data_IF_994492847162
#
_entry.id   IF_994492847162
#
_cell.length_a   1.000
_cell.length_b   1.000
_cell.length_c   1.000
_cell.angle_alpha   90.00
_cell.angle_beta   90.00
_cell.angle_gamma   90.00
#
_symmetry.space_group_name_H-M   'P 1'
#
loop_
_entity.id
_entity.type
_entity.pdbx_description
1 polymer ?
#
# COMPACT_ATOMS: atom_id res chain seq x y z
N UNK A 1 -17.61 -35.20 50.26
CA UNK A 1 -18.65 -36.35 50.97
C UNK A 1 -18.10 -37.42 50.46
N UNK A 2 -17.36 -38.42 50.65
CA UNK A 2 -17.22 -39.85 49.73
C UNK A 2 -17.71 -40.44 48.75
N UNK A 3 -16.92 -41.47 47.47
CA UNK A 3 -16.56 -42.80 48.15
C UNK A 3 -15.65 -43.57 47.16
N UNK A 4 -14.51 -44.11 47.30
CA UNK A 4 -13.86 -45.22 46.87
C UNK A 4 -13.37 -45.15 45.59
N UNK A 5 -12.27 -45.65 45.52
CA UNK A 5 -11.30 -46.34 46.04
C UNK A 5 -11.38 -47.76 45.79
N UNK A 6 -10.47 -48.70 45.29
CA UNK A 6 -10.41 -50.17 45.32
C UNK A 6 -10.58 -51.04 44.05
N UNK A 7 -9.36 -51.31 43.44
CA UNK A 7 -9.39 -52.56 43.00
C UNK A 7 -9.76 -53.24 41.99
N UNK A 8 -9.12 -54.01 40.85
CA UNK A 8 -8.99 -55.18 40.77
C UNK A 8 -7.60 -55.40 39.96
N UNK A 9 -6.98 -55.82 40.75
CA UNK A 9 -5.26 -56.45 40.10
C UNK A 9 -5.56 -58.09 39.59
N UNK A 10 -4.59 -58.60 38.65
CA UNK A 10 -3.87 -59.93 38.09
C UNK A 10 -4.01 -59.89 36.98
N UNK A 11 -2.84 -60.24 36.13
CA UNK A 11 -2.20 -60.86 35.85
C UNK A 11 -2.60 -61.71 34.76
N UNK A 12 -2.27 -62.09 33.34
CA UNK A 12 -1.40 -63.33 32.96
C UNK A 12 -0.48 -62.69 31.67
N UNK A 13 0.89 -63.43 31.49
CA UNK A 13 1.62 -63.18 30.66
C UNK A 13 1.39 -64.40 29.71
N UNK A 14 1.69 -63.34 28.28
CA UNK A 14 2.39 -64.58 27.29
C UNK A 14 2.34 -64.19 25.81
N UNK A 15 3.66 -63.56 25.19
CA UNK A 15 4.16 -63.97 23.84
C UNK A 15 4.16 -64.40 22.85
N UNK A 16 3.86 -64.17 21.74
CA UNK A 16 3.88 -64.96 20.39
C UNK A 16 4.35 -63.59 19.24
N UNK A 17 5.39 -62.84 18.94
CA UNK A 17 6.03 -63.31 17.95
C UNK A 17 5.51 -63.29 16.25
N UNK A 18 6.55 -61.87 15.61
CA UNK A 18 6.44 -62.19 13.98
C UNK A 18 5.95 -60.29 14.18
N UNK A 19 7.17 -59.63 13.86
CA UNK A 19 8.32 -59.91 12.71
C UNK A 19 7.69 -59.56 11.65
N UNK A 20 8.39 -58.08 10.55
CA UNK A 20 8.33 -57.69 9.23
C UNK A 20 7.80 -56.10 9.34
N UNK A 21 8.86 -55.46 9.19
CA UNK A 21 9.24 -53.95 9.55
C UNK A 21 8.94 -53.83 8.08
N UNK A 22 7.38 -53.21 7.49
CA UNK A 22 7.28 -52.37 6.47
C UNK A 22 8.00 -51.04 6.25
N UNK A 23 9.12 -51.26 5.37
CA UNK A 23 10.46 -50.04 5.24
C UNK A 23 9.38 -48.82 4.89
N UNK A 24 9.08 -47.93 5.40
CA UNK A 24 8.73 -46.52 5.07
C UNK A 24 10.12 -45.98 3.87
N UNK A 25 9.33 -46.11 2.80
CA UNK A 25 10.32 -45.63 2.15
C UNK A 25 10.06 -43.88 1.84
N UNK A 26 10.99 -43.66 2.78
CA UNK A 26 11.66 -41.78 3.04
C UNK A 26 12.11 -41.07 1.47
N UNK A 27 11.14 -41.29 0.67
CA UNK A 27 11.36 -40.36 -0.40
C UNK A 27 12.47 -39.13 0.54
N UNK A 28 13.25 -38.70 -0.43
CA UNK A 28 13.67 -36.93 -0.32
C UNK A 28 12.64 -35.92 -0.60
N UNK A 29 12.21 -35.22 0.74
CA UNK A 29 11.54 -33.95 0.51
C UNK A 29 12.85 -33.19 -0.30
N UNK A 30 12.72 -33.29 -1.32
CA UNK A 30 13.00 -32.08 -1.80
C UNK A 30 12.01 -31.01 -1.21
N UNK A 31 12.71 -29.97 -0.50
CA UNK A 31 12.37 -28.55 0.33
C UNK A 31 12.52 -27.96 -1.31
N UNK A 32 11.44 -27.64 -1.94
CA UNK A 32 11.15 -26.56 -3.31
C UNK A 32 11.17 -25.29 -2.15
N UNK A 33 12.31 -24.57 -2.22
CA UNK A 33 12.49 -23.51 -2.05
C UNK A 33 11.92 -22.48 -2.98
N UNK A 34 10.30 -22.12 -2.77
CA UNK A 34 10.04 -20.91 -3.24
C UNK A 34 11.11 -20.08 -3.72
N UNK A 35 11.17 -19.54 -4.62
CA UNK A 35 12.27 -18.68 -4.86
C UNK A 35 10.81 -17.34 -5.76
N UNK A 36 10.92 -17.32 -4.13
CA UNK A 36 9.77 -16.36 -4.49
C UNK A 36 10.10 -14.85 -4.91
N UNK A 37 9.84 -14.23 -6.04
CA UNK A 37 10.27 -13.07 -6.76
C UNK A 37 10.15 -11.85 -5.83
N UNK A 38 11.43 -11.63 -5.29
CA UNK A 38 12.12 -10.64 -4.49
C UNK A 38 11.18 -9.28 -4.75
N UNK A 39 10.06 -8.82 -4.67
CA UNK A 39 9.24 -7.61 -4.57
C UNK A 39 9.77 -6.78 -4.27
N UNK A 40 11.18 -5.63 -4.80
CA UNK A 40 11.25 -4.43 -4.52
C UNK A 40 10.79 -3.44 -4.08
N UNK A 41 10.32 -2.70 -2.57
CA UNK A 41 9.76 -2.76 -1.95
C UNK A 41 9.78 -1.29 -3.24
N UNK A 42 8.88 -0.37 -3.57
CA UNK A 42 9.18 0.87 -3.90
C UNK A 42 9.38 1.83 -2.72
N UNK A 43 10.72 2.82 -3.25
CA UNK A 43 11.73 3.60 -1.85
C UNK A 43 10.45 5.18 -2.02
N UNK A 44 9.49 5.37 -2.76
CA UNK A 44 8.86 6.48 -2.30
C UNK A 44 7.75 5.99 -1.30
N UNK A 45 7.08 5.07 -1.52
CA UNK A 45 5.90 4.20 -0.44
C UNK A 45 6.87 4.22 0.98
N UNK A 46 7.93 3.27 1.27
CA UNK A 46 8.82 3.49 1.69
C UNK A 46 9.30 4.57 2.60
N UNK A 47 9.29 6.01 1.97
CA UNK A 47 9.88 7.22 2.48
C UNK A 47 8.47 7.89 2.69
N UNK A 48 7.62 7.24 2.13
CA UNK A 48 6.40 7.71 2.29
C UNK A 48 6.12 7.52 4.27
N UNK A 49 6.45 6.11 4.81
CA UNK A 49 6.42 5.25 5.76
C UNK A 49 7.69 6.14 6.82
N UNK A 50 8.37 5.93 6.34
CA UNK A 50 10.00 6.71 7.52
C UNK A 50 9.63 8.15 7.80
N UNK A 51 8.94 9.11 6.62
CA UNK A 51 7.89 10.37 7.39
C UNK A 51 7.06 9.97 8.25
N UNK A 52 6.35 8.80 8.95
CA UNK A 52 5.06 8.98 9.82
C UNK A 52 4.37 9.52 8.92
N UNK A 53 3.77 9.27 7.36
CA UNK A 53 2.44 9.27 6.72
C UNK A 53 2.28 7.32 6.50
N UNK A 54 0.82 7.99 6.62
CA UNK A 54 -0.08 6.83 5.75
C UNK A 54 -0.02 6.48 4.61
N UNK A 55 0.42 5.51 4.02
CA UNK A 55 0.18 5.44 2.17
C UNK A 55 -0.84 4.72 1.85
N UNK A 56 -1.75 5.35 1.27
CA UNK A 56 -2.83 4.75 0.35
C UNK A 56 -2.38 4.81 -1.13
N UNK A 57 -3.32 3.84 -1.97
CA UNK A 57 -3.66 4.00 -3.19
C UNK A 57 -4.53 4.30 -4.05
N UNK A 58 -3.93 5.36 -4.85
CA UNK A 58 -5.40 5.86 -5.29
C UNK A 58 -5.48 6.09 -6.89
N UNK A 59 -6.95 5.82 -7.37
CA UNK A 59 -7.14 5.69 -8.60
C UNK A 59 -7.33 6.96 -9.20
N UNK A 60 -6.97 7.28 -10.25
CA UNK A 60 -7.26 8.52 -11.38
C UNK A 60 -8.56 7.96 -12.91
N UNK A 61 -9.04 8.70 -13.15
CA UNK A 61 -10.36 8.30 -14.25
C UNK A 61 -9.92 7.56 -15.27
N UNK A 62 -8.20 7.72 -15.73
CA UNK A 62 -7.64 7.30 -16.83
C UNK A 62 -7.10 5.62 -16.22
N UNK A 63 -7.78 5.16 -14.96
CA UNK A 63 -7.40 3.35 -14.59
C UNK A 63 -6.09 3.70 -14.04
N UNK A 64 -4.92 4.93 -13.97
CA UNK A 64 -3.82 4.92 -13.43
C UNK A 64 -4.26 4.95 -11.65
N UNK A 65 -2.84 4.60 -11.27
CA UNK A 65 -2.86 4.53 -9.49
C UNK A 65 -1.65 5.22 -9.16
N UNK A 66 -1.51 6.09 -8.32
CA UNK A 66 -0.64 7.00 -7.64
C UNK A 66 -1.01 6.45 -5.77
N UNK A 67 0.40 6.62 -5.39
CA UNK A 67 0.39 6.37 -4.20
C UNK A 67 0.08 8.11 -3.28
N UNK A 68 -0.33 7.99 -2.38
CA UNK A 68 -0.81 9.33 -1.22
C UNK A 68 -0.69 9.48 0.03
N UNK A 69 0.92 10.09 0.23
CA UNK A 69 1.36 10.02 1.51
C UNK A 69 0.14 10.88 2.43
N UNK A 70 -0.77 10.77 3.64
CA UNK A 70 -1.39 11.06 4.46
C UNK A 70 -0.68 11.40 5.46
N UNK A 71 -0.87 12.49 6.17
CA UNK A 71 -0.20 12.83 7.63
C UNK A 71 -1.71 13.55 8.50
N UNK A 72 -1.22 13.82 9.57
CA UNK A 72 -2.13 14.71 10.69
C UNK A 72 -2.79 15.55 9.86
N UNK A 73 -3.92 16.46 9.92
CA UNK A 73 -4.91 17.33 9.78
C UNK A 73 -5.10 17.09 8.47
N UNK A 74 -5.18 15.99 8.03
CA UNK A 74 -5.43 15.79 6.30
C UNK A 74 -4.04 16.79 5.26
N UNK A 75 -3.21 16.68 5.89
CA UNK A 75 -1.71 17.12 4.84
C UNK A 75 -1.71 15.79 4.44
N UNK A 76 -1.22 15.95 2.95
CA UNK A 76 -1.42 15.15 1.95
C UNK A 76 0.14 15.34 0.90
N UNK A 77 0.64 14.64 0.36
CA UNK A 77 1.43 14.98 -0.97
C UNK A 77 1.81 13.26 -1.69
N UNK A 78 1.25 13.14 -2.91
CA UNK A 78 2.19 12.26 -3.75
C UNK A 78 3.27 11.63 -3.60
N UNK A 79 3.35 10.10 -2.94
CA UNK A 79 4.58 9.43 -2.98
C UNK A 79 5.74 10.28 -3.25
N UNK A 80 5.64 10.08 -5.13
CA UNK A 80 6.95 10.48 -5.53
C UNK A 80 7.60 12.24 -5.54
N UNK A 81 6.40 13.04 -5.49
CA UNK A 81 6.52 14.33 -5.31
C UNK A 81 7.23 14.31 -4.11
N UNK A 82 7.01 13.75 -2.90
CA UNK A 82 7.66 14.20 -1.76
C UNK A 82 8.94 13.38 -1.80
N UNK A 83 9.10 12.21 -2.47
CA UNK A 83 10.74 11.96 -2.60
C UNK A 83 11.46 12.50 -3.59
N UNK A 84 10.74 13.21 -4.21
CA UNK A 84 11.84 14.33 -5.20
C UNK A 84 12.20 15.31 -4.44
N UNK A 85 11.02 15.93 -3.16
CA UNK A 85 11.44 17.18 -3.26
C UNK A 85 10.13 18.35 -3.38
N UNK A 86 9.42 17.54 -4.34
CA UNK A 86 8.19 18.77 -5.25
C UNK A 86 7.26 19.07 -4.07
N UNK A 87 7.15 18.09 -3.30
CA UNK A 87 5.84 18.24 -2.09
C UNK A 87 6.51 18.44 -0.76
N UNK A 88 6.02 19.10 0.03
CA UNK A 88 6.93 19.09 1.23
C UNK A 88 6.74 17.79 2.07
N UNK A 89 7.94 17.61 3.21
CA UNK A 89 8.04 16.52 4.04
C UNK A 89 7.04 17.14 4.97
N UNK A 90 6.08 15.67 5.26
CA UNK A 90 5.03 16.07 5.92
C UNK A 90 3.63 16.48 5.37
N UNK A 91 3.72 16.69 3.95
CA UNK A 91 2.32 17.02 3.41
C UNK A 91 2.01 18.26 2.85
N UNK A 92 1.30 18.63 2.69
CA UNK A 92 0.66 19.79 2.29
C UNK A 92 -0.74 20.34 2.88
N UNK A 93 -1.19 21.58 3.21
CA UNK A 93 -2.67 21.40 3.44
C UNK A 93 -3.63 21.30 2.26
N UNK A 94 -4.92 20.40 1.67
CA UNK A 94 -5.49 20.47 0.88
C UNK A 94 -6.38 21.06 1.05
N UNK A 95 -7.01 21.56 2.22
CA UNK A 95 -8.59 22.73 2.17
C UNK A 95 -8.48 23.55 1.84
N UNK A 96 -7.59 24.32 0.27
CA UNK A 96 -8.58 25.59 -0.68
C UNK A 96 -8.16 24.37 -1.94
N UNK A 97 -8.30 23.08 -2.16
CA UNK A 97 -8.09 22.50 -3.23
C UNK A 97 -9.76 21.76 -3.34
N UNK A 98 -10.85 22.11 -3.95
CA UNK A 98 -11.77 21.63 -3.64
C UNK A 98 -12.27 20.95 -4.65
N UNK A 99 -11.36 20.60 -5.75
CA UNK A 99 -11.78 19.36 -7.25
C UNK A 99 -10.69 18.55 -6.33
N UNK A 100 -11.20 17.12 -7.33
CA UNK A 100 -9.76 16.24 -7.69
C UNK A 100 -8.79 16.72 -7.88
N UNK A 101 -9.04 17.17 -9.21
CA UNK A 101 -8.23 17.65 -10.49
C UNK A 101 -7.34 19.16 -9.46
N UNK A 102 -7.77 19.82 -8.80
CA UNK A 102 -7.04 21.19 -8.14
C UNK A 102 -5.91 20.49 -7.09
N UNK A 103 -6.45 19.21 -6.48
CA UNK A 103 -6.21 18.46 -4.85
C UNK A 103 -5.11 17.56 -5.90
N UNK A 104 -4.83 17.12 -7.20
CA UNK A 104 -3.95 16.17 -8.02
C UNK A 104 -2.91 17.27 -8.03
N UNK A 105 -3.01 18.05 -8.69
CA UNK A 105 -2.16 19.02 -9.47
C UNK A 105 -1.27 20.04 -8.07
N UNK A 106 -1.69 20.07 -7.21
CA UNK A 106 -1.21 20.36 -5.70
C UNK A 106 -0.04 19.26 -5.19
N UNK A 107 -0.78 17.96 -4.64
CA UNK A 107 -0.05 17.25 -4.33
C UNK A 107 0.96 16.87 -5.32
N UNK A 108 1.05 16.46 -6.29
CA UNK A 108 2.24 15.83 -7.11
C UNK A 108 2.86 17.22 -7.43
N UNK A 109 3.11 18.32 -7.02
CA UNK A 109 4.24 19.73 -6.88
C UNK A 109 4.06 20.47 -7.40
N UNK A 110 2.67 20.78 -8.20
CA UNK A 110 2.16 21.75 -8.92
C UNK A 110 1.66 22.91 -8.40
N UNK A 111 1.55 24.06 -9.36
CA UNK A 111 1.42 25.19 -8.56
C UNK A 111 -0.25 25.43 -9.59
N UNK A 112 -1.30 25.27 -8.91
CA UNK A 112 -2.83 24.99 -8.99
C UNK A 112 -3.49 26.69 -8.82
N UNK A 113 -3.43 27.33 -10.00
CA UNK A 113 -3.95 28.27 -10.31
C UNK A 113 -5.52 28.43 -10.74
N UNK A 114 -6.67 28.85 -10.33
CA UNK A 114 -8.12 29.17 -10.47
C UNK A 114 -8.23 30.17 -11.56
N UNK A 115 -8.78 29.26 -12.90
CA UNK A 115 -9.15 30.04 -14.12
C UNK A 115 -10.21 30.29 -14.37
N UNK A 116 -11.22 29.36 -13.52
CA UNK A 116 -13.39 29.70 -13.80
C UNK A 116 -13.02 29.57 -12.12
N UNK A 117 -13.74 30.45 -11.67
CA UNK A 117 -14.44 30.20 -9.58
C UNK A 117 -15.77 29.36 -9.99
N UNK A 118 -15.83 28.37 -9.53
CA UNK A 118 -17.13 27.42 -8.59
C UNK A 118 -17.23 26.69 -7.34
N UNK A 119 -17.94 25.59 -7.78
CA UNK A 119 -17.93 24.38 -6.81
C UNK A 119 -17.06 23.36 -7.03
N UNK A 120 -17.02 22.78 -6.27
CA UNK A 120 -16.65 21.06 -6.61
C UNK A 120 -16.79 20.97 -8.30
N UNK A 121 -17.48 20.65 -8.69
CA UNK A 121 -18.13 20.01 -9.86
C UNK A 121 -17.62 21.22 -11.00
N UNK A 122 -17.69 22.42 -11.00
CA UNK A 122 -17.44 23.96 -11.78
C UNK A 122 -16.38 24.68 -11.63
N UNK A 123 -15.60 24.59 -10.49
CA UNK A 123 -14.50 25.24 -10.70
C UNK A 123 -13.20 24.70 -11.67
N UNK A 124 -12.54 25.36 -12.67
CA UNK A 124 -11.37 25.25 -13.45
C UNK A 124 -10.31 25.97 -13.17
N UNK A 125 -8.84 25.16 -13.40
CA UNK A 125 -8.13 25.96 -13.00
C UNK A 125 -6.70 25.57 -14.09
N UNK A 126 -5.43 25.98 -13.70
CA UNK A 126 -4.42 25.24 -14.75
C UNK A 126 -3.23 25.20 -13.95
N UNK A 127 -2.86 24.07 -13.62
CA UNK A 127 -1.71 23.15 -13.16
C UNK A 127 -0.47 23.61 -13.87
N UNK A 128 0.66 24.11 -12.98
CA UNK A 128 1.72 24.35 -13.50
C UNK A 128 2.89 23.85 -12.83
N UNK A 129 3.11 22.95 -13.36
CA UNK A 129 4.25 21.39 -13.42
C UNK A 129 5.36 21.90 -12.52
N UNK A 130 5.97 20.65 -11.91
CA UNK A 130 7.63 21.31 -11.20
C UNK A 130 8.11 21.18 -12.70
N UNK A 131 8.41 20.88 -13.80
CA UNK A 131 8.66 21.19 -14.94
C UNK A 131 8.87 22.45 -15.69
N UNK A 132 7.60 23.13 -15.00
CA UNK A 132 7.13 24.30 -15.86
C UNK A 132 6.47 24.22 -16.61
N UNK A 133 5.82 23.64 -17.41
CA UNK A 133 4.75 22.38 -18.11
C UNK A 133 3.45 23.56 -17.45
N UNK A 134 2.50 24.28 -18.37
CA UNK A 134 1.50 24.20 -17.86
C UNK A 134 0.50 23.28 -18.46
N UNK A 135 -0.72 22.47 -17.82
CA UNK A 135 -1.82 22.19 -18.35
C UNK A 135 -3.01 22.26 -17.68
N UNK A 136 -4.58 22.09 -18.49
CA UNK A 136 -5.35 22.49 -17.55
C UNK A 136 -5.79 21.38 -16.55
N UNK A 137 -5.83 21.97 -15.70
CA UNK A 137 -5.51 20.68 -14.32
C UNK A 137 -6.18 19.33 -14.19
N UNK A 138 -7.82 19.26 -15.13
CA UNK A 138 -8.79 18.23 -15.44
C UNK A 138 -7.55 17.59 -16.37
N UNK A 139 -7.38 18.14 -17.47
CA UNK A 139 -6.46 17.63 -18.45
C UNK A 139 -5.50 16.56 -17.90
N UNK A 140 -4.48 17.07 -16.61
CA UNK A 140 -3.69 16.78 -15.76
C UNK A 140 -3.98 15.36 -15.25
N UNK A 141 -4.94 15.70 -14.55
CA UNK A 141 -5.98 14.55 -13.84
C UNK A 141 -6.35 13.29 -14.52
N UNK A 142 -7.39 13.81 -15.46
CA UNK A 142 -7.48 12.56 -16.61
C UNK A 142 -6.18 11.72 -17.27
N UNK A 143 -5.27 12.48 -17.35
CA UNK A 143 -3.58 12.37 -18.01
C UNK A 143 -3.80 12.49 -19.64
N UNK A 144 -4.43 13.19 -20.08
CA UNK A 144 -4.68 14.21 -21.11
C UNK A 144 -3.42 14.97 -21.64
N UNK A 145 -2.73 15.66 -20.16
CA UNK A 145 -1.66 16.39 -20.12
C UNK A 145 0.02 15.48 -19.46
N UNK A 146 1.04 15.29 -20.04
CA UNK A 146 2.03 14.83 -19.44
C UNK A 146 2.76 15.14 -18.25
N UNK A 147 3.26 14.33 -17.76
CA UNK A 147 3.88 14.06 -16.11
C UNK A 147 5.22 14.55 -16.86
N UNK A 148 5.32 16.27 -16.96
CA UNK A 148 6.27 16.67 -17.81
C UNK A 148 8.01 16.33 -16.84
#
# INVERSE_FOLDING_TARGET
MKKKMFFWFLLLALVIAGGIWATRLSAPITEVVDEGDVALANPASTYCLEQGGDLEIESRPNGGEFGVCYFMDNHQCEEWAMFRGECPVNGLKVTGYITPAGRFCAITGGDYNITVEGGVESEKGNCTLPSGEVCGADEFWVGSCPKG
#
